data_IF_830572020044
#
_entry.id   IF_830572020044
#
_cell.length_a   1.000
_cell.length_b   1.000
_cell.length_c   1.000
_cell.angle_alpha   90.00
_cell.angle_beta   90.00
_cell.angle_gamma   90.00
#
_symmetry.space_group_name_H-M   'P 1'
#
loop_
_entity.id
_entity.type
_entity.pdbx_description
1 polymer ?
#
# COMPACT_ATOMS: atom_id res chain seq x y z
N UNK A 1 -10.59 13.90 5.28
CA UNK A 1 -11.07 15.21 4.39
C UNK A 1 -10.50 16.19 3.69
N UNK A 2 -9.24 16.86 3.72
CA UNK A 2 -8.58 17.36 3.13
C UNK A 2 -8.78 17.23 1.64
N UNK A 3 -8.83 16.33 0.50
CA UNK A 3 -8.85 16.01 -0.39
C UNK A 3 -10.29 15.81 -0.50
N UNK A 4 -11.79 15.60 -0.15
CA UNK A 4 -12.93 16.04 -0.47
C UNK A 4 -13.11 17.26 -0.55
N UNK A 5 -12.45 18.09 0.54
CA UNK A 5 -12.85 19.27 0.59
C UNK A 5 -12.12 20.12 -0.67
N UNK A 6 -11.37 19.84 -0.96
CA UNK A 6 -10.76 20.36 -2.81
C UNK A 6 -11.29 20.00 -3.84
N UNK A 7 -12.49 19.35 -3.66
CA UNK A 7 -13.15 19.42 -5.08
C UNK A 7 -14.03 20.43 -5.01
N UNK A 8 -14.82 20.55 -6.33
CA UNK A 8 -15.56 21.12 -6.26
C UNK A 8 -16.97 20.79 -6.06
N UNK A 9 -17.53 21.28 -5.46
CA UNK A 9 -18.80 21.12 -4.26
C UNK A 9 -18.16 20.25 -3.23
N UNK A 10 -17.33 19.57 -2.77
CA UNK A 10 -16.86 19.15 -1.69
C UNK A 10 -17.41 17.82 -2.13
N UNK A 11 -18.38 17.28 -0.85
CA UNK A 11 -18.87 15.81 -0.94
C UNK A 11 -20.11 15.61 -2.12
N UNK A 12 -20.33 16.34 -2.64
CA UNK A 12 -21.76 16.67 -3.44
C UNK A 12 -21.05 16.51 -4.95
N UNK A 13 -19.70 16.46 -5.32
CA UNK A 13 -18.73 16.36 -6.54
C UNK A 13 -19.36 15.41 -7.06
N UNK A 14 -20.00 15.24 -8.32
CA UNK A 14 -20.58 13.63 -8.85
C UNK A 14 -18.99 13.35 -9.75
N UNK A 15 -18.54 12.15 -8.92
CA UNK A 15 -17.15 11.41 -9.44
C UNK A 15 -17.73 10.56 -10.75
N UNK A 16 -18.21 10.52 -11.13
CA UNK A 16 -19.33 9.36 -12.41
C UNK A 16 -19.33 8.43 -12.06
N UNK A 17 -19.09 7.24 -13.21
CA UNK A 17 -19.54 5.68 -12.73
C UNK A 17 -17.97 5.49 -12.84
N UNK A 18 -17.52 4.39 -11.63
CA UNK A 18 -16.60 4.02 -11.50
C UNK A 18 -15.65 5.41 -10.99
N UNK A 19 -16.10 6.36 -10.81
CA UNK A 19 -14.91 7.56 -10.37
C UNK A 19 -13.92 7.93 -11.13
N UNK A 20 -14.63 7.78 -12.58
CA UNK A 20 -13.76 7.99 -13.79
C UNK A 20 -13.19 9.85 -13.93
N UNK A 21 -13.59 10.64 -12.79
CA UNK A 21 -13.09 11.96 -12.92
C UNK A 21 -12.35 11.65 -11.46
N UNK A 22 -11.97 11.14 -11.02
CA UNK A 22 -10.69 11.22 -10.02
C UNK A 22 -9.53 10.02 -10.47
N UNK A 23 -8.44 10.82 -9.79
CA UNK A 23 -7.20 10.32 -10.40
C UNK A 23 -7.32 8.55 -9.41
N UNK A 24 -5.99 8.09 -10.27
CA UNK A 24 -6.11 6.43 -9.29
C UNK A 24 -5.85 6.59 -8.42
N UNK A 25 -4.74 7.28 -7.52
CA UNK A 25 -4.48 7.40 -6.21
C UNK A 25 -5.91 8.31 -5.54
N UNK A 26 -6.45 9.10 -5.75
CA UNK A 26 -8.01 9.38 -5.43
C UNK A 26 -9.29 8.51 -5.04
N UNK A 27 -9.19 7.53 -6.45
CA UNK A 27 -10.58 6.48 -6.53
C UNK A 27 -9.51 5.68 -4.85
N UNK A 28 -8.57 5.23 -5.30
CA UNK A 28 -7.80 4.17 -4.25
C UNK A 28 -7.79 4.76 -2.74
N UNK A 29 -8.03 5.98 -2.47
CA UNK A 29 -8.18 7.01 -0.86
C UNK A 29 -9.94 6.45 -0.81
N UNK A 30 -10.59 6.60 -1.84
CA UNK A 30 -11.86 6.51 -1.48
C UNK A 30 -12.39 4.80 -1.34
N UNK A 31 -11.91 4.38 -1.67
CA UNK A 31 -12.18 2.99 -1.51
C UNK A 31 -11.34 2.49 0.10
N UNK A 32 -10.21 3.08 0.42
CA UNK A 32 -9.57 2.67 1.49
C UNK A 32 -10.62 3.32 2.76
N UNK A 33 -11.38 4.67 2.75
CA UNK A 33 -12.19 5.26 3.53
C UNK A 33 -13.65 4.07 3.37
N UNK A 34 -13.95 3.53 2.45
CA UNK A 34 -15.31 2.77 2.58
C UNK A 34 -14.90 1.26 2.88
N UNK A 35 -13.08 0.47 3.34
CA UNK A 35 -12.50 -0.36 3.94
C UNK A 35 -13.27 0.54 5.09
N UNK A 36 -12.76 1.49 5.82
CA UNK A 36 -12.15 2.39 7.39
C UNK A 36 -13.78 1.96 7.59
N UNK A 37 -14.89 2.72 7.04
CA UNK A 37 -16.07 2.71 7.58
C UNK A 37 -16.41 1.20 8.03
N UNK A 38 -16.54 0.85 7.34
CA UNK A 38 -17.16 -0.95 7.42
C UNK A 38 -16.54 -1.91 8.77
N UNK A 39 -15.51 -0.89 9.06
CA UNK A 39 -14.54 -1.79 10.15
C UNK A 39 -14.53 -2.98 10.11
N UNK A 40 -14.20 -3.58 9.07
CA UNK A 40 -13.98 -4.98 9.49
C UNK A 40 -12.91 -5.69 10.22
N UNK A 41 -12.81 -7.00 10.69
CA UNK A 41 -11.75 -7.61 11.61
C UNK A 41 -10.83 -8.06 10.57
N UNK A 42 -11.31 -8.71 9.30
CA UNK A 42 -9.71 -9.02 9.00
C UNK A 42 -9.84 -7.87 7.59
N UNK A 43 -8.93 -7.68 7.04
CA UNK A 43 -8.97 -6.35 5.91
C UNK A 43 -8.05 -7.10 4.87
N UNK A 44 -8.12 -7.02 3.61
CA UNK A 44 -7.33 -7.30 2.46
C UNK A 44 -7.32 -6.52 1.38
N UNK A 45 -5.93 -6.13 1.44
CA UNK A 45 -5.48 -4.62 0.79
C UNK A 45 -4.90 -4.82 -0.31
N UNK A 46 -4.95 -4.39 -1.78
CA UNK A 46 -3.81 -4.78 -2.71
C UNK A 46 -3.28 -3.37 -3.08
N UNK A 47 -1.78 -3.16 -2.98
CA UNK A 47 -1.29 -2.08 -3.15
C UNK A 47 -0.78 -1.59 -4.62
N UNK A 48 -1.71 -1.84 -5.53
CA UNK A 48 -1.52 -1.54 -7.46
C UNK A 48 -1.62 -0.28 -7.49
N UNK A 49 -0.10 0.72 -7.28
CA UNK A 49 0.08 2.26 -7.22
C UNK A 49 1.18 2.73 -7.83
N UNK A 50 1.23 1.91 -8.98
CA UNK A 50 2.15 2.15 -9.81
C UNK A 50 2.33 3.41 -10.67
N UNK A 51 1.16 3.98 -10.80
CA UNK A 51 1.19 5.18 -11.40
C UNK A 51 0.61 6.89 -10.44
N UNK A 52 1.13 6.61 -9.24
CA UNK A 52 0.45 7.65 -8.57
C UNK A 52 1.75 8.66 -8.05
N UNK A 53 1.09 9.90 -8.26
CA UNK A 53 2.57 10.93 -7.95
C UNK A 53 2.44 10.94 -6.55
N UNK A 54 3.82 11.59 -6.05
CA UNK A 54 4.50 11.66 -4.72
C UNK A 54 3.24 11.86 -3.59
N UNK A 55 2.45 13.16 -3.86
CA UNK A 55 1.64 13.56 -2.79
C UNK A 55 0.61 12.51 -2.64
N UNK A 56 -0.57 11.90 -3.16
CA UNK A 56 -1.17 11.20 -3.03
C UNK A 56 -0.50 9.56 -2.29
N UNK A 57 0.96 9.11 -2.78
CA UNK A 57 1.19 8.33 -3.01
C UNK A 57 1.56 8.00 -0.88
N UNK A 58 2.13 9.40 -0.52
CA UNK A 58 1.88 9.67 1.35
C UNK A 58 0.66 9.85 1.43
N UNK A 59 -0.21 10.37 1.18
CA UNK A 59 -1.79 10.17 1.60
C UNK A 59 -2.14 8.38 1.68
N UNK A 60 -1.69 7.85 1.00
CA UNK A 60 -2.12 6.50 0.73
C UNK A 60 -1.33 5.85 1.91
N UNK A 61 -0.13 6.20 1.92
CA UNK A 61 1.07 5.24 3.22
C UNK A 61 0.25 5.83 4.32
N UNK A 62 -0.22 6.93 4.69
CA UNK A 62 -1.36 7.40 5.77
C UNK A 62 -2.49 6.39 5.95
N UNK A 63 -3.40 6.73 5.18
CA UNK A 63 -4.46 5.74 5.65
C UNK A 63 -4.47 4.10 5.56
N UNK A 64 -3.61 3.58 4.49
CA UNK A 64 -2.86 2.48 5.30
C UNK A 64 -2.30 1.83 6.10
N UNK A 65 -1.41 3.27 7.09
CA UNK A 65 -1.67 2.65 8.38
C UNK A 65 -2.29 3.15 9.26
N UNK A 66 -3.08 3.95 9.17
CA UNK A 66 -4.83 4.09 9.82
C UNK A 66 -5.49 2.97 10.12
N UNK A 67 -5.35 2.66 8.73
CA UNK A 67 -7.00 1.39 8.44
C UNK A 67 -6.17 0.11 8.95
N UNK A 68 -5.12 -0.57 9.05
CA UNK A 68 -4.38 -1.69 9.35
C UNK A 68 -4.53 -1.14 10.96
N UNK A 69 -4.14 -0.48 11.67
CA UNK A 69 -3.93 -0.56 13.17
C UNK A 69 -5.09 -1.33 14.07
N UNK A 70 -4.72 -2.60 14.77
CA UNK A 70 -5.96 -2.61 15.88
C UNK A 70 -6.63 -3.78 15.02
N UNK A 71 -6.34 -4.13 13.52
CA UNK A 71 -6.79 -5.58 12.97
C UNK A 71 -6.07 -6.41 12.15
N UNK A 72 -6.69 -7.34 11.66
CA UNK A 72 -5.66 -8.70 11.15
C UNK A 72 -5.56 -7.84 9.31
N UNK A 73 -4.80 -7.76 8.98
CA UNK A 73 -4.52 -7.31 7.75
C UNK A 73 -3.77 -8.03 6.70
N UNK A 74 -4.10 -8.50 5.91
CA UNK A 74 -2.93 -9.06 5.04
C UNK A 74 -2.98 -7.81 3.82
N UNK A 75 -1.69 -7.77 3.12
CA UNK A 75 -1.59 -6.42 2.27
C UNK A 75 -0.54 -6.71 1.30
N UNK A 76 -1.19 -6.72 -0.06
CA UNK A 76 -0.32 -7.50 -1.02
C UNK A 76 0.56 -5.80 -1.19
N UNK A 77 1.54 -5.95 -0.71
CA UNK A 77 2.83 -4.10 -1.18
C UNK A 77 3.60 -4.57 -2.02
N UNK A 78 3.79 -3.51 -2.67
CA UNK A 78 4.81 -3.23 -4.05
C UNK A 78 5.81 -1.68 -3.59
N UNK A 79 5.78 -1.36 -2.41
CA UNK A 79 6.14 -0.60 -1.42
C UNK A 79 7.07 -0.97 -0.38
N UNK A 80 8.45 -0.71 -0.01
CA UNK A 80 9.19 -1.17 0.58
C UNK A 80 8.57 -0.37 2.17
N UNK A 81 8.58 0.46 2.25
CA UNK A 81 7.88 0.89 2.96
C UNK A 81 6.36 0.72 3.85
N UNK A 82 5.97 -0.02 3.26
CA UNK A 82 4.68 -1.04 3.41
C UNK A 82 5.41 -2.31 3.97
N UNK A 83 5.77 -2.65 3.14
CA UNK A 83 6.35 -4.23 3.61
C UNK A 83 7.20 -4.40 5.47
N UNK A 84 8.26 -3.06 5.41
CA UNK A 84 9.01 -2.97 6.25
C UNK A 84 8.31 -2.86 7.93
N UNK A 85 7.09 -2.67 7.47
CA UNK A 85 5.91 -2.58 8.83
C UNK A 85 4.99 -3.66 9.18
N UNK A 86 5.09 -4.65 8.47
CA UNK A 86 4.47 -5.27 8.23
C UNK A 86 4.84 -6.59 9.61
N UNK A 87 4.24 -7.14 10.60
CA UNK A 87 4.64 -8.43 11.47
C UNK A 87 5.15 -9.38 11.01
N UNK A 88 4.79 -10.05 9.91
CA UNK A 88 5.10 -11.06 8.94
C UNK A 88 4.79 -11.27 7.60
N UNK A 89 6.29 -11.20 6.92
CA UNK A 89 6.28 -11.10 5.21
C UNK A 89 6.20 -12.41 4.72
N UNK A 90 5.49 -12.83 3.65
CA UNK A 90 5.37 -13.41 2.64
C UNK A 90 5.84 -13.67 1.50
N UNK A 91 6.60 -14.28 1.06
CA UNK A 91 7.46 -13.72 -0.03
C UNK A 91 6.84 -15.38 -0.80
N UNK A 92 5.95 -14.84 -2.17
CA UNK A 92 5.63 -15.82 -2.86
C UNK A 92 6.53 -15.95 -4.43
N UNK A 93 6.40 -17.16 -5.02
CA UNK A 93 6.84 -17.34 -6.20
C UNK A 93 6.42 -18.54 -7.28
N UNK A 94 5.57 -18.14 -8.11
CA UNK A 94 5.20 -19.10 -9.02
C UNK A 94 4.00 -20.06 -7.92
N UNK A 95 3.34 -19.18 -7.16
CA UNK A 95 2.21 -19.53 -6.67
C UNK A 95 2.68 -20.40 -5.66
N UNK A 96 4.08 -20.13 -4.94
CA UNK A 96 4.27 -21.08 -3.93
C UNK A 96 4.98 -19.82 -2.40
N UNK A 97 4.77 -20.84 -1.43
CA UNK A 97 5.61 -19.46 -0.33
C UNK A 97 6.86 -20.28 -0.17
N UNK A 98 7.78 -19.32 -0.64
CA UNK A 98 9.34 -19.52 -0.47
C UNK A 98 9.95 -18.92 0.39
N UNK A 99 9.28 -18.03 0.91
CA UNK A 99 10.34 -17.07 2.06
C UNK A 99 9.01 -16.92 3.55
N UNK A 100 9.51 -16.64 4.54
CA UNK A 100 8.16 -15.98 5.49
C UNK A 100 8.98 -15.84 6.36
N UNK A 101 8.54 -14.53 7.35
CA UNK A 101 9.27 -13.91 8.36
C UNK A 101 9.15 -12.63 8.89
N UNK A 102 9.53 -11.91 9.94
CA UNK A 102 9.94 -10.18 9.56
C UNK A 102 11.04 -9.70 8.67
N UNK A 103 11.05 -8.69 8.95
CA UNK A 103 11.81 -8.21 7.82
C UNK A 103 13.50 -8.01 8.46
N UNK A 104 13.61 -8.10 9.44
CA UNK A 104 14.72 -8.53 10.15
C UNK A 104 15.60 -9.97 9.71
N UNK A 105 14.51 -10.98 10.13
CA UNK A 105 14.87 -12.53 9.79
C UNK A 105 14.74 -12.65 8.43
N UNK A 106 14.51 -11.94 7.48
CA UNK A 106 14.54 -12.29 6.07
C UNK A 106 15.47 -11.78 5.26
N UNK A 107 16.17 -10.37 6.06
CA UNK A 107 17.75 -9.85 5.74
C UNK A 107 18.64 -10.39 6.35
N UNK A 108 18.36 -11.40 7.19
CA UNK A 108 19.81 -12.39 7.20
C UNK A 108 19.85 -13.60 6.29
N UNK A 109 18.62 -14.27 5.78
CA UNK A 109 18.91 -14.97 5.24
C UNK A 109 19.63 -15.22 3.76
N UNK A 110 20.97 -15.83 3.61
CA UNK A 110 22.34 -15.64 2.87
C UNK A 110 21.27 -15.99 1.44
N UNK A 111 21.46 -15.35 0.05
CA UNK A 111 20.84 -15.36 -1.21
C UNK A 111 19.38 -15.52 -1.02
N UNK A 112 18.57 -14.95 0.40
CA UNK A 112 17.03 -15.13 -0.01
C UNK A 112 17.09 -13.99 -0.63
N UNK A 113 15.21 -14.77 -1.48
CA UNK A 113 14.53 -13.99 -2.64
C UNK A 113 14.06 -12.65 -1.72
N UNK A 114 13.84 -12.19 -0.50
CA UNK A 114 13.33 -11.05 -0.12
C UNK A 114 14.28 -10.03 0.21
N UNK A 115 15.40 -10.47 0.63
CA UNK A 115 16.99 -9.64 0.53
C UNK A 115 17.20 -8.96 -0.71
N UNK A 116 17.23 -9.92 -2.05
CA UNK A 116 17.65 -9.58 -3.67
C UNK A 116 16.53 -8.39 -3.92
N UNK A 117 15.33 -8.29 -3.46
CA UNK A 117 14.03 -7.26 -3.49
C UNK A 117 14.77 -5.77 -3.06
N UNK A 118 14.93 -5.99 -1.66
CA UNK A 118 15.09 -5.41 -0.85
C UNK A 118 16.68 -4.66 -1.61
N UNK A 119 17.34 -5.13 -1.74
CA UNK A 119 18.60 -4.48 -2.72
C UNK A 119 18.54 -3.91 -3.84
N UNK A 120 17.67 -4.38 -4.83
CA UNK A 120 17.23 -4.36 -6.17
C UNK A 120 16.65 -2.71 -5.65
N UNK A 121 15.68 -2.32 -4.67
CA UNK A 121 14.77 -1.18 -4.56
C UNK A 121 15.48 -0.29 -3.84
N UNK A 122 16.53 -0.85 -2.75
CA UNK A 122 17.35 0.45 -2.03
C UNK A 122 18.43 1.10 -2.94
N UNK A 123 19.03 -0.18 -4.11
CA UNK A 123 20.04 0.83 -5.36
C UNK A 123 19.10 1.86 -6.45
N UNK A 124 17.52 1.15 -6.79
CA UNK A 124 17.25 2.02 -7.27
C UNK A 124 16.96 3.68 -6.61
N UNK A 125 16.71 3.63 -5.67
CA UNK A 125 16.31 4.70 -4.89
C UNK A 125 17.61 5.86 -4.17
N UNK A 126 18.81 5.00 -4.51
CA UNK A 126 19.90 5.65 -4.38
C UNK A 126 20.52 6.37 -5.91
N UNK A 127 19.54 6.23 -7.22
CA UNK A 127 19.99 6.68 -8.21
C UNK A 127 19.78 8.03 -7.89
N UNK A 128 20.96 9.07 -8.18
CA UNK A 128 20.36 10.66 -8.28
C UNK A 128 19.88 10.92 -9.47
N UNK A 129 18.15 11.10 -9.48
CA UNK A 129 17.66 12.02 -10.15
C UNK A 129 18.37 12.89 -11.61
#
# INVERSE_FOLDING_TARGET
DQFISSLPNGYHYNVKERGAMLSSGQRQLIAFLRAYVSNPSILVLDEATSSVDSNSEYLIQKAINKITKGRTSIVIAHRLATIKKADKIIVMEKGQIVEMGSHKELLQVENGHYRKLHEVQFAANQEPA
#
